data_IF_492158947808
#
_entry.id   IF_492158947808
#
_cell.length_a   1.000
_cell.length_b   1.000
_cell.length_c   1.000
_cell.angle_alpha   90.00
_cell.angle_beta   90.00
_cell.angle_gamma   90.00
#
_symmetry.space_group_name_H-M   'P 1'
#
loop_
_entity.id
_entity.type
_entity.pdbx_description
1 polymer ?
#
# COMPACT_ATOMS: atom_id res chain seq x y z
N UNK A 1 3.91 30.01 -9.18
CA UNK A 1 5.48 29.55 -8.54
C UNK A 1 5.19 28.54 -7.36
N UNK A 2 5.78 28.07 -7.60
CA UNK A 2 5.86 26.93 -5.91
C UNK A 2 6.71 27.89 -4.60
N UNK A 3 5.56 28.16 -3.69
CA UNK A 3 5.83 28.87 -2.80
C UNK A 3 6.27 28.05 -1.46
N UNK A 4 7.28 27.59 -0.81
CA UNK A 4 7.59 26.62 0.22
C UNK A 4 6.66 27.50 1.15
N UNK A 5 6.92 29.35 1.64
CA UNK A 5 6.35 30.06 2.64
C UNK A 5 5.12 29.82 2.36
N UNK A 6 4.32 29.91 1.84
CA UNK A 6 2.76 29.97 1.22
C UNK A 6 2.28 28.61 1.93
N UNK A 7 3.06 27.55 1.58
CA UNK A 7 2.59 26.10 2.02
C UNK A 7 2.52 25.90 3.36
N UNK A 8 3.52 26.74 4.00
CA UNK A 8 4.53 26.25 5.64
C UNK A 8 3.03 27.24 6.50
N UNK A 9 2.65 28.22 6.00
CA UNK A 9 1.70 29.02 6.44
C UNK A 9 0.49 28.66 6.38
N UNK A 10 0.39 27.77 5.32
CA UNK A 10 -1.63 26.68 4.91
C UNK A 10 -1.36 25.95 6.21
N UNK A 11 -0.15 25.14 6.30
CA UNK A 11 -0.17 24.21 7.42
C UNK A 11 0.18 24.33 8.37
N UNK A 12 0.75 25.37 9.05
CA UNK A 12 0.20 26.38 10.41
C UNK A 12 -1.20 26.78 10.64
N UNK A 13 -1.89 27.12 9.63
CA UNK A 13 -3.48 27.44 9.62
C UNK A 13 -4.21 26.09 10.01
N UNK A 14 -3.60 24.99 9.05
CA UNK A 14 -4.00 23.81 9.60
C UNK A 14 -3.96 22.97 10.79
N UNK A 15 -2.60 23.12 11.29
CA UNK A 15 -2.60 22.52 12.77
C UNK A 15 -1.94 23.25 13.63
N UNK A 16 -2.66 23.12 14.86
CA UNK A 16 -1.96 23.62 16.13
C UNK A 16 -0.83 23.50 17.03
N UNK A 17 -0.69 23.82 17.79
CA UNK A 17 0.79 23.61 18.60
C UNK A 17 0.37 22.16 19.35
N UNK A 18 -0.84 21.60 20.05
CA UNK A 18 -1.09 20.61 20.17
C UNK A 18 -1.32 19.62 18.92
N UNK A 19 -1.75 19.74 18.30
CA UNK A 19 -1.98 18.80 17.08
C UNK A 19 -0.33 18.62 16.60
N UNK A 20 0.52 19.44 16.64
CA UNK A 20 2.09 18.77 16.14
C UNK A 20 2.37 18.06 17.15
N UNK A 21 2.68 18.35 18.89
CA UNK A 21 2.23 17.63 19.25
C UNK A 21 2.01 16.29 19.60
N UNK A 22 0.65 16.15 19.31
CA UNK A 22 0.00 14.83 19.25
C UNK A 22 0.43 13.96 18.26
N UNK A 23 0.79 14.47 17.11
CA UNK A 23 1.28 13.81 15.61
C UNK A 23 2.64 13.71 16.17
N UNK A 24 3.55 14.19 16.72
CA UNK A 24 4.73 13.72 17.55
C UNK A 24 4.90 12.28 18.54
N UNK A 25 3.89 12.15 19.53
CA UNK A 25 3.66 11.42 20.00
C UNK A 25 2.69 9.88 19.41
N UNK A 26 2.39 9.82 18.24
CA UNK A 26 1.66 9.11 17.50
C UNK A 26 3.16 8.25 16.55
N UNK A 27 4.06 9.29 16.33
CA UNK A 27 5.02 8.76 15.56
C UNK A 27 6.48 8.27 16.65
N UNK A 28 6.60 8.97 17.80
CA UNK A 28 7.14 7.82 19.08
C UNK A 28 6.16 6.66 19.30
N UNK A 29 4.96 7.03 19.36
CA UNK A 29 4.44 5.32 19.35
C UNK A 29 4.24 4.32 18.57
N UNK A 30 4.75 4.86 17.43
CA UNK A 30 4.79 3.81 16.10
C UNK A 30 6.38 3.63 16.32
N UNK A 31 7.53 4.45 16.39
CA UNK A 31 9.08 3.73 16.44
C UNK A 31 9.20 3.02 17.93
N UNK A 32 8.61 3.20 18.93
CA UNK A 32 8.79 2.32 19.75
C UNK A 32 8.24 1.15 19.81
N UNK A 33 7.01 1.10 19.40
CA UNK A 33 6.42 -0.75 19.20
C UNK A 33 7.07 -1.16 18.14
N UNK A 34 7.79 -0.59 16.87
CA UNK A 34 8.12 -1.50 15.74
C UNK A 34 9.90 -1.44 16.19
N UNK A 35 10.57 -0.59 16.67
CA UNK A 35 12.10 -0.79 16.81
C UNK A 35 12.61 -1.46 18.36
N UNK A 36 11.59 -1.58 18.99
CA UNK A 36 11.79 -2.18 20.44
C UNK A 36 11.88 -3.76 20.29
N UNK A 37 13.10 -3.81 21.10
CA UNK A 37 13.49 -5.65 20.47
C UNK A 37 13.27 -5.81 19.15
N UNK A 38 13.56 -5.63 17.77
CA UNK A 38 13.22 -6.07 16.52
C UNK A 38 14.11 -6.68 16.30
N UNK A 39 15.41 -6.95 16.68
CA UNK A 39 16.15 -8.31 16.25
C UNK A 39 16.58 -9.41 17.29
N UNK A 40 15.22 -9.21 18.59
CA UNK A 40 15.27 -10.48 19.09
C UNK A 40 13.83 -11.39 18.85
N UNK A 41 13.30 -11.21 17.78
CA UNK A 41 12.64 -12.44 17.28
C UNK A 41 12.96 -13.50 16.80
N UNK A 42 12.70 -14.49 16.57
CA UNK A 42 13.38 -15.62 15.47
C UNK A 42 13.28 -15.20 14.61
N UNK A 43 14.50 -15.73 13.79
CA UNK A 43 14.51 -14.89 12.19
C UNK A 43 13.43 -16.07 11.61
N UNK A 44 12.60 -15.66 10.83
CA UNK A 44 11.78 -16.02 9.84
C UNK A 44 12.09 -16.70 8.26
N UNK A 45 12.05 -17.66 8.08
CA UNK A 45 12.99 -18.38 6.99
C UNK A 45 12.75 -17.60 5.36
N UNK A 46 12.14 -16.57 5.49
CA UNK A 46 12.05 -16.41 3.88
C UNK A 46 12.78 -14.76 4.39
N UNK A 47 12.86 -14.21 5.43
CA UNK A 47 14.03 -12.89 6.40
C UNK A 47 15.48 -13.13 5.80
N UNK A 48 15.60 -14.30 5.96
CA UNK A 48 16.81 -14.91 5.60
C UNK A 48 17.50 -15.07 4.36
N UNK A 49 16.62 -15.32 3.49
CA UNK A 49 16.76 -15.26 1.71
C UNK A 49 16.86 -14.25 1.45
N UNK A 50 15.69 -13.27 1.70
CA UNK A 50 15.26 -11.83 1.20
C UNK A 50 16.82 -10.75 1.65
N UNK A 51 17.38 -11.24 3.10
CA UNK A 51 18.16 -10.34 3.20
C UNK A 51 19.80 -10.72 2.48
N UNK A 52 19.69 -12.29 2.54
CA UNK A 52 20.80 -12.77 1.57
C UNK A 52 20.63 -12.39 0.32
N UNK A 53 19.79 -12.41 -0.55
CA UNK A 53 19.75 -11.53 -1.58
C UNK A 53 20.30 -10.39 -1.82
N UNK A 54 19.63 -8.99 -1.03
CA UNK A 54 19.70 -8.06 -0.93
C UNK A 54 21.25 -7.92 -0.43
N UNK A 55 21.90 -8.54 0.40
CA UNK A 55 23.42 -8.47 0.59
C UNK A 55 24.28 -8.84 -0.84
N UNK A 56 23.67 -9.73 -1.84
CA UNK A 56 24.46 -10.46 -2.88
C UNK A 56 24.28 -9.46 -4.02
N UNK A 57 23.05 -8.35 -3.99
CA UNK A 57 22.74 -7.15 -4.44
C UNK A 57 23.30 -6.23 -4.48
N UNK A 58 23.70 -6.54 -3.59
CA UNK A 58 24.43 -4.61 -2.71
C UNK A 58 25.72 -5.26 -3.37
N UNK A 59 26.82 -6.17 -3.26
CA UNK A 59 28.21 -6.15 -3.82
C UNK A 59 28.51 -7.02 -4.92
N UNK A 60 27.50 -7.11 -5.91
CA UNK A 60 27.52 -7.23 -7.06
C UNK A 60 26.30 -6.75 -7.89
N UNK A 61 26.32 -5.82 -8.73
CA UNK A 61 25.35 -5.38 -9.72
C UNK A 61 24.86 -6.11 -10.53
N UNK A 62 25.57 -6.98 -11.10
CA UNK A 62 24.82 -8.35 -12.32
C UNK A 62 23.66 -9.16 -11.36
N UNK A 63 23.85 -8.92 -9.70
CA UNK A 63 22.83 -9.60 -9.06
C UNK A 63 21.46 -8.67 -8.68
N UNK A 64 21.33 -7.60 -8.71
CA UNK A 64 19.96 -6.63 -8.81
C UNK A 64 19.13 -7.17 -8.85
N UNK A 65 18.57 -8.02 -9.99
CA UNK A 65 17.54 -8.59 -9.91
C UNK A 65 17.68 -10.72 -9.94
N UNK A 66 18.28 -10.97 -8.44
CA UNK A 66 18.48 -11.85 -7.97
C UNK A 66 17.61 -12.87 -7.18
N UNK A 67 16.54 -11.79 -7.03
CA UNK A 67 14.68 -12.53 -6.22
C UNK A 67 13.96 -12.71 -7.61
N UNK A 68 14.43 -12.54 -8.77
CA UNK A 68 13.88 -13.19 -10.02
C UNK A 68 13.97 -14.54 -10.14
N UNK A 69 14.88 -15.15 -9.51
CA UNK A 69 15.25 -16.33 -9.87
C UNK A 69 14.36 -17.25 -8.90
N UNK A 70 13.44 -16.83 -8.09
CA UNK A 70 12.76 -17.36 -7.77
C UNK A 70 11.13 -16.72 -7.90
N UNK A 71 11.24 -16.24 -9.17
CA UNK A 71 9.82 -15.19 -9.24
C UNK A 71 9.44 -14.51 -8.38
N UNK A 72 9.77 -13.69 -7.68
CA UNK A 72 9.90 -12.18 -6.66
C UNK A 72 10.06 -11.45 -6.85
N UNK A 73 9.38 -10.33 -7.24
CA UNK A 73 9.81 -8.70 -7.45
C UNK A 73 10.84 -7.94 -6.51
N UNK A 74 11.50 -7.44 -7.36
CA UNK A 74 13.21 -6.80 -6.80
C UNK A 74 12.65 -5.70 -5.88
N UNK A 75 11.62 -5.08 -5.57
CA UNK A 75 11.71 -3.83 -4.92
C UNK A 75 12.15 -3.97 -3.19
N UNK A 76 12.14 -5.38 -2.56
CA UNK A 76 12.40 -5.56 -1.39
C UNK A 76 14.09 -5.78 -1.40
N UNK A 77 14.54 -6.43 -2.24
CA UNK A 77 15.93 -6.74 -2.24
C UNK A 77 16.20 -5.27 -2.41
N UNK A 78 16.08 -4.05 -3.63
CA UNK A 78 16.63 -2.61 -3.21
C UNK A 78 16.88 -2.11 -2.42
N UNK A 79 15.09 -2.18 -1.90
CA UNK A 79 14.95 -1.18 -0.92
C UNK A 79 15.59 -1.18 0.60
N UNK A 80 16.14 -2.89 0.80
CA UNK A 80 16.86 -3.29 1.82
C UNK A 80 18.58 -3.04 1.36
N UNK A 81 18.78 -2.84 0.42
CA UNK A 81 20.23 -1.94 0.69
C UNK A 81 21.03 -0.71 1.52
N UNK A 82 19.86 -0.19 1.10
CA UNK A 82 20.44 0.90 1.76
C UNK A 82 20.74 1.20 3.42
N UNK A 83 19.33 0.06 4.12
CA UNK A 83 19.42 -0.49 5.34
C UNK A 83 20.96 -1.56 5.96
N UNK A 84 21.31 -2.08 5.03
CA UNK A 84 22.17 -3.13 4.98
C UNK A 84 23.47 -2.44 5.33
N UNK A 85 23.84 -1.08 4.55
CA UNK A 85 24.81 -0.17 4.49
C UNK A 85 24.83 0.21 5.90
N UNK A 86 23.39 0.87 6.59
CA UNK A 86 23.47 1.38 7.96
C UNK A 86 23.56 0.48 8.93
N UNK A 87 23.84 -0.81 9.28
CA UNK A 87 23.38 -1.52 10.03
C UNK A 87 24.36 -3.14 9.43
N UNK A 88 25.55 -2.73 8.92
CA UNK A 88 26.59 -3.80 8.63
C UNK A 88 26.45 -4.73 9.62
N UNK A 89 27.02 -4.67 10.84
CA UNK A 89 27.12 -5.84 11.34
C UNK A 89 26.05 -6.65 12.33
N UNK A 90 24.73 -5.92 11.86
CA UNK A 90 23.33 -6.67 12.22
C UNK A 90 22.38 -6.73 11.19
N UNK A 91 22.77 -7.75 10.08
CA UNK A 91 21.97 -8.09 8.79
C UNK A 91 20.24 -8.06 9.50
N UNK A 92 19.88 -8.64 10.34
CA UNK A 92 18.69 -8.99 10.35
C UNK A 92 18.20 -7.72 10.85
N UNK A 93 18.54 -6.74 11.78
CA UNK A 93 17.75 -5.24 12.22
C UNK A 93 17.90 -4.68 10.54
N UNK A 94 19.29 -4.37 9.44
CA UNK A 94 19.24 -4.13 8.64
C UNK A 94 18.10 -4.46 7.88
N UNK A 95 17.65 -5.74 7.41
CA UNK A 95 16.49 -6.12 6.48
C UNK A 95 14.90 -5.68 7.88
N UNK A 96 15.16 -5.86 8.78
CA UNK A 96 13.57 -5.27 8.99
C UNK A 96 13.73 -3.77 8.97
N UNK A 97 14.49 -3.07 9.34
CA UNK A 97 14.27 -1.88 9.09
C UNK A 97 13.71 -1.28 8.00
N UNK A 98 13.78 -2.17 6.97
CA UNK A 98 12.87 -1.96 5.22
C UNK A 98 11.48 -1.81 6.06
N UNK A 99 10.85 -2.88 6.44
CA UNK A 99 9.46 -3.27 6.46
C UNK A 99 9.44 -1.91 7.82
N UNK A 100 10.12 -1.06 8.78
CA UNK A 100 9.78 -0.52 9.61
C UNK A 100 9.85 1.12 8.91
N UNK A 101 10.11 1.00 7.60
CA UNK A 101 10.17 2.30 6.52
C UNK A 101 9.16 2.21 5.65
N UNK A 102 8.80 1.24 5.55
CA UNK A 102 7.84 0.79 4.70
C UNK A 102 5.91 0.70 5.56
N UNK A 103 6.27 0.19 6.82
CA UNK A 103 5.00 0.94 7.59
C UNK A 103 4.47 2.07 7.92
N UNK A 104 6.10 2.83 8.17
CA UNK A 104 5.78 4.44 8.03
C UNK A 104 5.30 4.98 7.09
N UNK A 105 5.29 4.69 5.72
CA UNK A 105 5.15 4.81 4.51
C UNK A 105 3.67 4.81 4.60
N UNK A 106 3.26 4.10 5.23
CA UNK A 106 1.57 3.32 5.29
C UNK A 106 1.14 3.91 5.98
N UNK A 107 1.60 4.43 7.35
CA UNK A 107 1.35 5.21 8.49
C UNK A 107 1.06 6.60 7.55
N UNK A 108 1.80 7.10 6.82
CA UNK A 108 1.41 8.69 6.55
C UNK A 108 0.19 8.19 5.34
N UNK A 109 0.62 7.62 4.90
CA UNK A 109 -0.99 7.11 3.78
C UNK A 109 -2.17 7.21 4.65
N UNK A 110 -2.22 6.08 5.38
CA UNK A 110 -3.87 6.73 6.60
C UNK A 110 -4.28 7.55 7.13
N UNK A 111 -2.78 8.15 7.68
CA UNK A 111 -3.41 9.82 7.93
C UNK A 111 -3.38 10.97 6.89
N UNK A 112 -3.01 10.48 5.62
CA UNK A 112 -3.18 11.34 4.75
C UNK A 112 -4.57 10.95 3.95
N UNK A 113 -4.80 10.12 3.94
CA UNK A 113 -6.77 9.35 3.36
C UNK A 113 -7.46 9.52 4.53
N UNK A 114 -7.50 9.40 5.78
CA UNK A 114 -8.50 9.75 6.56
C UNK A 114 -8.46 10.99 7.15
N UNK A 115 -7.49 12.04 7.02
CA UNK A 115 -7.31 13.38 6.81
C UNK A 115 -8.23 14.12 6.01
N UNK A 116 -7.72 13.56 4.85
CA UNK A 116 -8.62 14.00 3.42
C UNK A 116 -9.97 13.96 3.39
N UNK A 117 -10.69 12.79 3.61
CA UNK A 117 -12.30 12.57 4.04
C UNK A 117 -12.85 12.98 5.09
N UNK A 118 -12.11 13.17 6.18
CA UNK A 118 -12.76 12.86 6.98
C UNK A 118 -12.08 14.08 8.35
N UNK A 119 -11.26 14.61 7.84
CA UNK A 119 -10.25 15.83 8.76
C UNK A 119 -9.65 15.03 9.95
N UNK A 120 -8.90 16.03 10.78
CA UNK A 120 -7.86 15.86 11.44
C UNK A 120 -8.20 14.55 12.63
N UNK A 121 -8.96 14.63 13.37
CA UNK A 121 -9.62 13.97 14.26
C UNK A 121 -9.41 12.42 13.85
N UNK A 122 -10.14 12.60 12.36
CA UNK A 122 -10.36 10.98 12.02
C UNK A 122 -9.09 10.40 11.68
N UNK A 123 -8.09 11.30 11.22
CA UNK A 123 -6.62 11.04 10.76
C UNK A 123 -6.00 10.44 12.03
N UNK A 124 -5.95 11.13 13.28
CA UNK A 124 -5.94 10.88 14.75
C UNK A 124 -6.21 9.05 14.73
N UNK A 125 -7.30 9.19 15.10
CA UNK A 125 -7.89 7.32 14.99
C UNK A 125 -7.26 6.67 14.29
N UNK A 126 -7.52 6.90 12.77
CA UNK A 126 -6.73 6.17 12.12
C UNK A 126 -5.64 5.79 12.28
N UNK A 127 -4.37 6.59 12.53
CA UNK A 127 -2.85 6.27 13.06
C UNK A 127 -3.11 5.55 13.86
N UNK A 128 -3.76 6.08 15.14
CA UNK A 128 -4.07 5.24 16.28
C UNK A 128 -4.12 3.91 16.04
N UNK A 129 -5.35 3.35 15.37
CA UNK A 129 -5.54 2.10 15.27
C UNK A 129 -4.56 1.63 14.10
N UNK A 130 -3.93 2.17 12.90
CA UNK A 130 -2.90 1.62 11.98
C UNK A 130 -1.88 0.98 13.30
N UNK A 131 -1.03 1.94 14.75
CA UNK A 131 -0.32 1.36 14.99
C UNK A 131 -0.98 0.31 16.29
N UNK A 132 -1.72 0.06 16.35
CA UNK A 132 -2.50 -1.31 17.40
C UNK A 132 -3.20 -2.14 16.77
N UNK A 133 -3.29 -2.26 15.78
CA UNK A 133 -3.38 -3.49 14.50
C UNK A 133 -2.38 -4.48 15.31
N UNK A 134 -2.80 -5.53 15.09
CA UNK A 134 -1.71 -6.91 15.68
C UNK A 134 -1.04 -7.35 13.90
N UNK A 135 -1.83 -7.36 12.85
CA UNK A 135 -1.52 -7.40 11.52
C UNK A 135 -0.02 -6.57 11.50
N UNK A 136 -0.22 -4.89 11.34
CA UNK A 136 0.76 -3.68 11.38
C UNK A 136 1.46 -4.22 11.94
N UNK A 137 1.05 -4.36 13.61
CA UNK A 137 1.77 -4.13 14.34
C UNK A 137 3.32 -5.85 14.05
N UNK A 138 2.94 -6.65 13.72
CA UNK A 138 3.50 -8.10 13.40
C UNK A 138 4.68 -7.61 11.72
N UNK A 139 3.81 -7.55 10.69
CA UNK A 139 4.50 -7.50 9.52
C UNK A 139 5.17 -6.27 9.64
N UNK A 140 5.19 -5.13 10.48
CA UNK A 140 5.74 -3.65 9.85
C UNK A 140 7.20 -4.35 10.65
N UNK A 141 7.32 -5.19 11.40
CA UNK A 141 8.71 -5.46 12.02
C UNK A 141 9.52 -6.57 11.59
N UNK A 142 8.68 -7.39 10.54
CA UNK A 142 9.29 -8.38 9.50
C UNK A 142 10.00 -8.31 8.97
N UNK A 143 11.09 -8.64 8.22
CA UNK A 143 11.66 -8.29 6.97
C UNK A 143 11.12 -9.11 5.48
N UNK A 144 9.85 -8.73 6.11
CA UNK A 144 8.85 -8.95 4.59
C UNK A 144 8.71 -7.82 3.53
N UNK A 145 8.03 -8.00 2.14
CA UNK A 145 7.32 -7.18 1.68
C UNK A 145 6.12 -6.48 1.63
N UNK A 146 5.85 -7.81 3.04
CA UNK A 146 4.10 -7.48 3.47
C UNK A 146 3.60 -5.98 3.90
N UNK A 147 4.87 -5.36 4.31
CA UNK A 147 4.28 -3.78 4.96
C UNK A 147 4.54 -2.95 3.61
N UNK A 148 5.58 -3.22 2.84
CA UNK A 148 5.58 -2.57 1.12
C UNK A 148 4.60 -2.68 0.81
N UNK A 149 3.47 -3.42 0.74
CA UNK A 149 2.21 -3.75 -0.27
C UNK A 149 1.23 -3.38 0.20
N UNK A 150 1.33 -3.19 2.08
CA UNK A 150 0.12 -2.73 2.89
C UNK A 150 0.43 -0.85 2.43
N UNK A 151 1.45 -0.36 2.59
CA UNK A 151 1.84 1.36 1.96
C UNK A 151 1.28 1.44 0.54
N UNK A 152 1.58 0.58 -0.37
CA UNK A 152 0.80 0.29 -1.78
C UNK A 152 -0.65 0.61 -1.67
N UNK A 153 -1.27 -0.35 -1.05
CA UNK A 153 -2.77 -0.64 -1.22
C UNK A 153 -3.45 0.58 -0.78
N UNK A 154 -3.04 1.42 0.48
CA UNK A 154 -3.06 2.14 0.78
C UNK A 154 -2.94 3.65 0.22
N UNK A 155 -1.78 3.88 -0.44
CA UNK A 155 -1.34 5.11 -1.29
C UNK A 155 -1.81 5.20 -2.84
N UNK A 156 -2.24 3.81 -3.42
CA UNK A 156 -2.70 3.54 -4.57
C UNK A 156 -4.49 4.17 -3.74
N UNK A 157 -5.13 3.53 -2.87
CA UNK A 157 -6.54 3.77 -2.83
C UNK A 157 -7.04 5.47 -2.24
N UNK A 158 -5.53 5.96 -1.44
CA UNK A 158 -5.73 6.86 -1.70
C UNK A 158 -5.75 8.14 -2.75
N UNK A 159 -4.57 8.12 -3.60
CA UNK A 159 -4.12 8.34 -4.67
C UNK A 159 -5.74 8.50 -5.48
N UNK A 160 -6.11 7.42 -6.08
CA UNK A 160 -7.19 6.69 -6.36
C UNK A 160 -8.14 7.81 -6.58
N UNK A 161 -9.21 8.45 -5.06
CA UNK A 161 -10.21 8.83 -5.23
C UNK A 161 -9.56 10.51 -5.09
N UNK A 162 -8.56 10.84 -5.00
CA UNK A 162 -7.63 12.08 -5.44
C UNK A 162 -7.75 12.62 -6.36
N UNK A 163 -7.53 11.64 -7.44
CA UNK A 163 -7.59 12.09 -8.62
C UNK A 163 -8.86 11.70 -9.13
N UNK A 164 -10.34 11.25 -8.84
CA UNK A 164 -11.51 11.58 -9.25
C UNK A 164 -11.46 12.53 -8.84
N UNK A 165 -11.42 12.83 -7.74
CA UNK A 165 -12.00 14.17 -6.84
C UNK A 165 -11.37 15.80 -7.99
N UNK A 166 -10.25 15.88 -8.12
CA UNK A 166 -9.51 16.92 -8.14
C UNK A 166 -9.22 16.76 -10.23
N UNK A 167 -9.07 15.80 -10.61
CA UNK A 167 -8.67 15.68 -12.56
C UNK A 167 -7.76 16.10 -12.75
N UNK A 168 -6.34 16.12 -11.88
CA UNK A 168 -5.44 16.89 -12.13
C UNK A 168 -4.10 15.85 -12.47
N UNK A 169 -3.58 16.31 -13.58
CA UNK A 169 -2.32 15.32 -14.18
C UNK A 169 -1.14 15.57 -13.10
N UNK A 170 -0.92 16.27 -12.17
CA UNK A 170 0.00 15.73 -10.90
C UNK A 170 -0.25 15.28 -10.33
N UNK A 171 -1.30 15.17 -10.04
CA UNK A 171 -1.63 13.53 -9.15
C UNK A 171 -1.91 12.33 -9.66
N UNK A 172 -2.00 12.19 -11.20
CA UNK A 172 -1.93 11.05 -11.99
C UNK A 172 -0.63 10.55 -12.45
N UNK A 173 -0.20 11.63 -12.76
CA UNK A 173 1.92 11.11 -12.27
C UNK A 173 2.32 10.51 -11.13
N UNK A 174 2.18 11.10 -10.03
CA UNK A 174 2.39 10.79 -8.90
C UNK A 174 1.53 9.41 -8.51
N UNK A 175 0.33 9.27 -8.97
CA UNK A 175 -0.77 7.69 -8.55
C UNK A 175 0.95 7.01 -9.43
N UNK A 176 0.95 7.17 -10.95
CA UNK A 176 1.36 5.99 -11.56
C UNK A 176 2.43 5.64 -11.41
N UNK A 177 3.88 7.01 -10.76
CA UNK A 177 4.99 6.36 -10.06
C UNK A 177 5.10 5.46 -8.50
N UNK A 178 3.58 5.40 -8.16
CA UNK A 178 3.81 4.86 -6.73
C UNK A 178 2.95 3.53 -7.28
N UNK A 179 2.32 3.98 -8.03
CA UNK A 179 1.47 2.46 -8.77
C UNK A 179 2.75 1.61 -9.55
N UNK A 180 3.65 2.07 -10.44
CA UNK A 180 4.67 1.40 -10.78
C UNK A 180 5.98 1.10 -10.03
N UNK A 181 6.05 1.72 -8.44
CA UNK A 181 7.00 1.18 -8.21
C UNK A 181 6.40 0.35 -7.17
N UNK A 182 5.32 0.32 -7.10
CA UNK A 182 4.57 -0.90 -6.50
C UNK A 182 4.29 -2.17 -6.80
N UNK A 183 4.11 -2.10 -8.06
CA UNK A 183 4.31 -3.43 -8.87
C UNK A 183 5.96 -4.11 -8.80
N UNK A 184 6.75 -3.32 -8.38
CA UNK A 184 8.26 -4.10 -8.04
C UNK A 184 8.02 -4.82 -6.97
N UNK A 185 7.06 -4.76 -5.93
CA UNK A 185 6.90 -5.31 -4.45
C UNK A 185 6.13 -6.69 -4.56
N UNK A 186 5.00 -6.97 -5.65
CA UNK A 186 4.13 -8.25 -5.46
C UNK A 186 3.38 -7.90 -7.01
N UNK A 187 2.98 -8.80 -7.38
CA UNK A 187 1.63 -9.38 -8.53
C UNK A 187 0.49 -8.84 -8.22
N UNK A 188 0.43 -9.26 -7.04
CA UNK A 188 -0.99 -9.02 -6.13
C UNK A 188 -1.76 -6.77 -6.12
N UNK A 189 -0.58 -5.74 -6.36
CA UNK A 189 -0.52 -4.62 -6.55
C UNK A 189 -1.80 -4.66 -7.78
N UNK A 190 -1.47 -5.27 -9.20
CA UNK A 190 -2.81 -5.49 -9.77
C UNK A 190 -3.85 -5.14 -9.89
N UNK A 191 -3.93 -5.98 -8.60
CA UNK A 191 -5.48 -5.59 -8.43
C UNK A 191 -5.89 -4.23 -7.95
N UNK A 192 -5.09 -3.80 -7.20
CA UNK A 192 -5.70 -2.55 -6.28
C UNK A 192 -5.34 -1.60 -7.18
N UNK A 193 -4.45 -1.47 -8.47
CA UNK A 193 -4.63 -0.46 -9.44
C UNK A 193 -6.12 -0.77 -10.39
N UNK A 194 -6.30 -2.08 -10.72
CA UNK A 194 -7.51 -2.39 -11.23
C UNK A 194 -8.94 -1.93 -10.62
N UNK A 195 -9.13 -1.88 -9.10
CA UNK A 195 -10.28 -1.73 -8.19
C UNK A 195 -10.38 -0.18 -8.45
N UNK A 196 -9.05 0.69 -8.76
CA UNK A 196 -8.82 1.97 -8.78
C UNK A 196 -9.80 2.39 -10.35
N UNK A 197 -10.20 2.01 -10.98
CA UNK A 197 -10.78 2.06 -11.92
C UNK A 197 -12.14 2.39 -11.77
N UNK A 198 -12.56 1.91 -10.74
CA UNK A 198 -14.01 1.75 -9.96
C UNK A 198 -14.13 3.10 -9.30
N UNK A 199 -13.21 4.09 -9.05
CA UNK A 199 -13.43 5.92 -8.40
C UNK A 199 -14.43 6.55 -8.96
N UNK A 200 -14.72 6.46 -10.33
CA UNK A 200 -15.92 7.25 -11.00
C UNK A 200 -17.03 7.42 -10.39
N UNK A 201 -17.24 6.17 -9.42
CA UNK A 201 -18.48 5.69 -8.59
C UNK A 201 -19.29 6.83 -7.76
N UNK A 202 -17.64 7.48 -7.23
CA UNK A 202 -17.35 8.89 -6.75
C UNK A 202 -18.31 10.29 -7.34
N UNK A 203 -17.93 9.86 -8.54
CA UNK A 203 -18.91 11.36 -9.18
C UNK A 203 -19.96 11.82 -9.87
N UNK A 204 -20.40 13.06 -8.82
CA UNK A 204 -21.73 13.29 -9.26
C UNK A 204 -21.79 14.86 -8.98
N UNK A 205 -22.37 15.49 -9.99
CA UNK A 205 -22.68 16.52 -10.38
C UNK A 205 -24.23 16.53 -10.78
N UNK A 206 -24.81 17.66 -10.34
CA UNK A 206 -26.47 17.61 -10.81
C UNK A 206 -26.95 17.85 -12.31
N UNK A 207 -25.98 18.05 -13.23
CA UNK A 207 -25.84 18.38 -14.45
C UNK A 207 -25.57 16.89 -14.93
N UNK A 208 -25.88 16.10 -15.35
CA UNK A 208 -25.13 15.03 -16.45
C UNK A 208 -24.08 14.97 -17.32
N UNK A 209 -24.04 16.45 -18.44
CA UNK A 209 -23.33 16.61 -19.38
C UNK A 209 -21.97 16.49 -18.47
N UNK A 210 -21.90 17.38 -17.17
CA UNK A 210 -20.66 17.61 -16.25
C UNK A 210 -20.36 16.06 -15.74
N UNK A 211 -20.49 15.12 -15.75
CA UNK A 211 -20.20 13.98 -15.01
C UNK A 211 -19.20 13.42 -15.99
N UNK A 212 -20.07 13.17 -17.48
CA UNK A 212 -19.56 12.79 -18.47
C UNK A 212 -18.02 13.18 -19.19
N UNK A 213 -18.08 14.29 -19.14
CA UNK A 213 -16.71 15.20 -19.27
C UNK A 213 -15.58 14.82 -18.08
N UNK A 214 -15.54 14.79 -16.91
CA UNK A 214 -15.25 13.85 -15.59
C UNK A 214 -14.57 12.54 -15.99
N UNK A 215 -15.73 11.86 -16.10
CA UNK A 215 -15.31 10.03 -16.34
C UNK A 215 -14.42 10.34 -17.73
N UNK A 216 -14.46 11.11 -18.92
CA UNK A 216 -13.89 10.62 -19.56
C UNK A 216 -12.29 11.37 -19.44
N UNK A 217 -12.07 12.55 -18.39
CA UNK A 217 -10.94 12.79 -18.28
C UNK A 217 -10.44 12.24 -16.97
N UNK A 218 -11.02 12.02 -15.89
CA UNK A 218 -10.68 11.06 -15.38
C UNK A 218 -9.72 9.57 -15.86
N UNK A 219 -10.43 8.38 -16.86
CA UNK A 219 -10.25 7.66 -17.55
C UNK A 219 -8.98 8.09 -18.49
N UNK A 220 -8.66 8.97 -19.02
CA UNK A 220 -7.76 9.58 -20.18
C UNK A 220 -6.29 9.76 -19.17
N UNK A 221 -6.56 10.48 -17.84
CA UNK A 221 -5.39 10.76 -16.51
C UNK A 221 -4.86 9.44 -15.82
N UNK A 222 -5.96 8.26 -15.94
CA UNK A 222 -5.70 6.83 -15.53
C UNK A 222 -4.78 5.75 -16.39
N UNK A 223 -5.58 5.98 -17.53
CA UNK A 223 -4.55 5.44 -18.65
C UNK A 223 -3.14 6.05 -18.39
N UNK A 224 -2.65 7.32 -18.46
CA UNK A 224 -1.61 7.66 -18.17
C UNK A 224 -0.92 6.96 -16.51
N UNK A 225 -2.40 6.74 -15.71
CA UNK A 225 -1.58 6.21 -13.87
C UNK A 225 -1.05 4.83 -14.55
N UNK A 226 -1.54 3.89 -16.01
CA UNK A 226 -1.47 2.79 -16.35
C UNK A 226 -0.07 2.50 -16.76
N UNK A 227 0.16 3.64 -17.86
CA UNK A 227 1.36 3.32 -18.81
C UNK A 227 2.49 3.45 -17.79
N UNK A 228 2.42 4.62 -17.15
CA UNK A 228 3.49 5.13 -15.91
C UNK A 228 4.24 3.35 -14.79
N UNK A 229 2.52 2.83 -14.53
CA UNK A 229 3.29 1.69 -13.85
C UNK A 229 3.42 0.79 -14.25
N UNK A 230 3.11 0.25 -15.49
CA UNK A 230 3.43 -0.86 -17.01
C UNK A 230 5.04 -0.25 -16.90
N UNK A 231 5.34 0.70 -17.01
CA UNK A 231 6.56 1.75 -17.88
C UNK A 231 7.77 1.20 -16.59
N UNK A 232 7.41 1.16 -15.11
CA UNK A 232 8.15 1.63 -14.52
C UNK A 232 8.57 -0.36 -14.24
N UNK A 233 7.36 -0.96 -14.01
CA UNK A 233 6.99 -2.51 -14.31
C UNK A 233 7.76 -3.45 -15.27
N UNK A 234 7.70 -2.72 -16.41
CA UNK A 234 8.82 -3.46 -17.53
C UNK A 234 10.83 -3.46 -16.97
N UNK A 235 10.76 -2.09 -16.02
CA UNK A 235 12.37 -2.46 -15.84
C UNK A 235 13.18 -4.04 -15.58
N UNK A 236 12.14 -5.04 -14.96
CA UNK A 236 12.46 -5.89 -14.75
C UNK A 236 13.04 -7.40 -16.19
N UNK A 237 12.78 -6.50 -17.01
CA UNK A 237 13.06 -7.32 -18.66
C UNK A 237 15.04 -7.08 -18.50
N UNK A 238 15.35 -6.29 -17.55
CA UNK A 238 16.52 -6.44 -17.73
C UNK A 238 17.62 -7.85 -17.18
N UNK A 239 16.53 -8.55 -16.58
CA UNK A 239 17.31 -9.73 -16.26
C UNK A 239 15.96 -10.64 -16.99
N UNK A 240 16.46 -11.95 -17.04
CA UNK A 240 16.64 -12.93 -18.09
C UNK A 240 15.42 -13.61 -16.92
N UNK A 241 15.45 -13.70 -15.99
CA UNK A 241 14.04 -14.49 -15.33
C UNK A 241 13.07 -14.25 -14.98
N UNK A 242 12.41 -12.60 -15.69
CA UNK A 242 10.82 -12.02 -15.42
C UNK A 242 9.87 -12.94 -15.75
N UNK A 243 10.11 -14.22 -16.51
CA UNK A 243 9.11 -14.89 -16.71
C UNK A 243 8.78 -16.13 -15.49
N UNK A 244 9.45 -16.20 -14.55
CA UNK A 244 9.57 -17.01 -13.22
C UNK A 244 8.19 -15.92 -12.65
N UNK A 245 8.21 -14.72 -12.68
CA UNK A 245 7.35 -14.15 -12.04
C UNK A 245 5.83 -14.95 -12.11
N UNK A 246 5.51 -14.96 -13.49
CA UNK A 246 4.35 -15.93 -14.33
C UNK A 246 4.17 -17.24 -13.38
N UNK A 247 5.18 -18.23 -13.84
CA UNK A 247 5.01 -19.45 -13.03
C UNK A 247 4.97 -19.43 -11.51
N UNK A 248 5.58 -18.64 -11.32
CA UNK A 248 5.32 -18.44 -9.42
C UNK A 248 4.41 -18.11 -9.04
N UNK A 249 3.29 -17.31 -9.81
CA UNK A 249 2.23 -16.79 -9.95
C UNK A 249 0.98 -17.85 -9.79
N UNK A 250 1.52 -18.76 -10.65
CA UNK A 250 0.67 -20.00 -11.07
C UNK A 250 -0.22 -20.58 -10.03
N UNK A 251 1.12 -20.82 -9.19
CA UNK A 251 1.04 -21.64 -7.64
C UNK A 251 -0.35 -21.15 -6.93
N UNK A 252 -0.55 -19.94 -6.71
CA UNK A 252 -1.20 -19.39 -6.09
C UNK A 252 -2.73 -18.89 -6.42
N UNK A 253 -2.43 -18.86 -7.84
CA UNK A 253 -3.65 -17.91 -8.56
C UNK A 253 -4.11 -18.90 -9.71
N UNK A 254 -5.29 -19.19 -9.73
CA UNK A 254 -6.00 -19.90 -10.92
C UNK A 254 -5.64 -18.93 -11.89
N UNK A 255 -5.38 -19.37 -13.36
CA UNK A 255 -5.66 -19.21 -14.46
C UNK A 255 -7.18 -19.09 -14.98
N UNK A 256 -7.28 -17.77 -15.49
CA UNK A 256 -8.69 -17.46 -16.47
C UNK A 256 -9.69 -18.38 -17.07
N UNK A 257 -8.63 -19.12 -17.74
CA UNK A 257 -9.15 -20.86 -18.27
C UNK A 257 -9.72 -21.69 -16.86
N UNK A 258 -9.35 -21.76 -15.87
CA UNK A 258 -9.38 -22.63 -14.72
C UNK A 258 -10.73 -22.26 -14.12
N UNK A 259 -10.62 -20.61 -14.11
CA UNK A 259 -11.45 -20.22 -13.11
C UNK A 259 -12.95 -20.11 -13.89
N UNK A 260 -13.15 -20.09 -15.47
CA UNK A 260 -13.85 -20.15 -16.30
C UNK A 260 -14.55 -21.56 -16.58
N UNK A 261 -13.85 -22.84 -16.04
CA UNK A 261 -14.43 -24.18 -15.85
C UNK A 261 -15.04 -24.81 -14.65
N UNK A 262 -14.16 -23.88 -13.68
CA UNK A 262 -14.96 -24.06 -12.36
C UNK A 262 -14.89 -22.67 -11.46
N UNK A 263 -15.93 -21.63 -11.76
CA UNK A 263 -16.26 -20.43 -11.12
C UNK A 263 -16.85 -20.40 -9.83
N UNK A 264 -16.92 -21.40 -9.20
CA UNK A 264 -17.55 -21.77 -7.21
C UNK A 264 -16.35 -22.41 -6.88
N UNK A 265 -15.46 -23.09 -8.01
CA UNK A 265 -14.37 -23.58 -6.74
C UNK A 265 -13.76 -22.98 -5.76
N UNK A 266 -13.62 -23.28 -4.54
CA UNK A 266 -13.08 -23.20 -3.22
C UNK A 266 -13.39 -21.62 -2.70
N UNK A 267 -15.11 -20.62 -3.99
CA UNK A 267 -15.82 -20.05 -2.85
C UNK A 267 -15.80 -20.12 -1.58
N UNK A 268 -16.55 -21.20 -1.37
CA UNK A 268 -17.44 -21.29 -0.11
C UNK A 268 -16.33 -21.19 1.13
N UNK A 269 -15.14 -22.00 0.75
CA UNK A 269 -13.95 -21.69 1.65
C UNK A 269 -13.21 -20.71 1.83
N UNK A 270 -12.90 -19.54 0.47
CA UNK A 270 -12.35 -18.14 0.34
C UNK A 270 -13.89 -16.88 1.65
N UNK A 271 -15.15 -17.79 1.83
CA UNK A 271 -15.81 -17.12 1.63
C UNK A 271 -16.15 -17.13 3.59
N UNK A 272 -15.59 -18.28 3.84
CA UNK A 272 -15.40 -18.64 5.53
C UNK A 272 -14.10 -18.10 5.88
N UNK A 273 -12.66 -18.30 4.85
CA UNK A 273 -11.70 -17.95 5.66
C UNK A 273 -11.09 -16.61 5.69
N UNK A 274 -11.49 -16.07 4.93
CA UNK A 274 -11.46 -14.62 4.54
C UNK A 274 -11.67 -14.16 6.10
N UNK A 275 -13.04 -14.09 6.09
CA UNK A 275 -13.50 -12.86 7.39
C UNK A 275 -12.51 -13.40 8.59
N UNK A 276 -12.52 -14.58 8.48
CA UNK A 276 -11.64 -15.81 9.82
C UNK A 276 -10.61 -14.84 9.52
N UNK A 277 -9.54 -14.82 8.92
CA UNK A 277 -7.99 -14.34 8.87
C UNK A 277 -8.18 -12.28 9.26
N UNK A 278 -9.07 -11.92 8.76
CA UNK A 278 -9.46 -10.53 8.73
C UNK A 278 -9.73 -9.99 10.17
N UNK A 279 -10.37 -10.97 10.76
CA UNK A 279 -10.76 -11.15 12.46
C UNK A 279 -9.83 -11.25 13.25
N UNK A 280 -8.62 -12.18 13.04
CA UNK A 280 -7.85 -13.19 13.32
C UNK A 280 -6.76 -11.19 13.68
N UNK A 281 -6.24 -11.55 12.53
CA UNK A 281 -5.16 -10.38 12.17
C UNK A 281 -5.64 -8.64 12.68
N UNK A 282 -6.80 -8.53 12.54
CA UNK A 282 -7.85 -7.34 13.02
C UNK A 282 -7.62 -7.28 14.50
N UNK A 283 -7.32 -8.25 15.17
CA UNK A 283 -7.50 -8.28 16.96
C UNK A 283 -9.01 -8.22 17.44
N UNK A 284 -9.84 -8.49 16.12
CA UNK A 284 -11.25 -9.42 16.51
C UNK A 284 -12.08 -8.30 16.70
N UNK A 285 -11.84 -6.68 17.38
CA UNK A 285 -12.57 -5.89 17.71
C UNK A 285 -12.45 -4.58 16.73
N UNK A 286 -11.56 -4.77 15.90
CA UNK A 286 -11.71 -3.57 14.73
C UNK A 286 -12.43 -3.62 13.59
N UNK A 287 -12.30 -4.89 12.99
CA UNK A 287 -13.06 -5.54 11.55
C UNK A 287 -15.14 -4.94 12.39
N UNK A 288 -15.51 -5.31 13.60
CA UNK A 288 -16.97 -4.52 14.16
C UNK A 288 -16.71 -3.02 14.06
N UNK A 289 -16.07 -1.97 14.45
CA UNK A 289 -15.86 -0.79 14.46
C UNK A 289 -15.66 -0.52 12.85
N UNK A 290 -15.08 -0.83 12.14
CA UNK A 290 -15.04 -1.27 10.72
C UNK A 290 -16.36 -0.86 10.05
N UNK A 291 -17.18 -2.07 9.98
CA UNK A 291 -18.24 -2.75 9.81
C UNK A 291 -19.32 -1.56 10.06
N UNK A 292 -19.57 -1.11 11.47
CA UNK A 292 -20.13 -0.02 12.29
C UNK A 292 -19.82 1.10 11.25
N UNK A 293 -18.84 1.88 11.26
CA UNK A 293 -18.38 2.83 11.13
C UNK A 293 -18.79 3.03 9.20
N UNK A 294 -18.48 1.74 8.37
CA UNK A 294 -18.97 1.78 6.96
C UNK A 294 -20.26 1.90 7.00
N UNK A 295 -21.47 1.16 7.77
CA UNK A 295 -23.08 1.55 7.71
C UNK A 295 -23.32 3.00 7.82
N UNK A 296 -22.51 3.66 9.10
CA UNK A 296 -22.95 5.51 9.02
C UNK A 296 -22.39 5.91 8.09
N UNK A 297 -21.08 5.41 7.12
CA UNK A 297 -20.98 6.59 6.35
C UNK A 297 -21.74 6.07 4.94
N UNK A 298 -22.75 4.82 4.90
CA UNK A 298 -23.42 4.70 3.74
C UNK A 298 -24.73 5.71 4.26
N UNK A 299 -25.16 6.01 5.41
CA UNK A 299 -26.08 6.85 5.45
C UNK A 299 -25.85 8.11 5.13
N UNK A 300 -24.69 8.69 5.19
CA UNK A 300 -24.30 9.81 5.25
C UNK A 300 -23.16 9.96 3.80
N UNK A 301 -23.45 9.59 3.24
CA UNK A 301 -22.40 9.47 1.73
C UNK A 301 -21.95 7.53 1.40
N UNK A 302 -23.44 7.30 0.81
CA UNK A 302 -23.50 6.35 -0.04
C UNK A 302 -22.28 5.69 -0.99
N UNK A 303 -22.41 6.56 -1.84
CA UNK A 303 -21.00 6.52 -3.10
C UNK A 303 -19.67 6.06 -2.26
N UNK A 304 -19.47 7.11 -1.37
CA UNK A 304 -17.87 6.72 -0.75
C UNK A 304 -18.48 5.85 -0.06
N UNK A 305 -19.26 5.23 0.63
CA UNK A 305 -19.17 4.12 1.26
C UNK A 305 -19.10 2.47 0.36
N UNK A 306 -20.08 2.67 -0.72
CA UNK A 306 -19.83 1.99 -1.41
C UNK A 306 -18.91 1.87 -2.21
N UNK A 307 -18.03 2.55 -2.70
CA UNK A 307 -16.40 2.62 -3.32
C UNK A 307 -15.68 2.27 -2.07
N UNK A 308 -15.45 2.40 -1.20
CA UNK A 308 -14.50 2.07 -0.06
C UNK A 308 -14.81 0.36 0.37
N UNK A 309 -16.58 -0.23 0.36
CA UNK A 309 -16.89 -1.93 0.42
C UNK A 309 -16.13 -2.97 -1.03
N UNK A 310 -15.93 -1.95 -1.71
CA UNK A 310 -15.23 -2.84 -2.84
C UNK A 310 -13.57 -3.50 -2.86
N UNK A 311 -13.05 -2.49 -1.73
CA UNK A 311 -11.52 -3.02 -1.36
C UNK A 311 -11.46 -4.12 -0.07
N UNK A 312 -12.89 -3.94 0.38
CA UNK A 312 -13.06 -5.20 1.25
C UNK A 312 -13.37 -6.50 0.87
#
# INVERSE_FOLDING_TARGET
>A
MFDIFFIWQKIKKLFSRKDVIFIVILLIVYFITRLINLDKFPIFGDEGIYIRWAKTAWHDASWRFISLTDGRQPLQTWGTIPFLKLFPNNALLGGRMFAVATGLIGLTGIFALCFYLFGKKAAYWGVFFYILTPYFLFYDRMALMDSGVNAAFIWIWFFSILLVRTIRLDVALIFGLIAGLSLLSKSSVKLFIGLSALAPLLIFEQKKKDNVKKIINFFLLFLLVCFFAISIYNIQRLSPYMHYIAQKNGTFVRSFSQFLKNPMEGLIYHLQAVPEYVFIESGYILPFIGLFGLYLLFKKDRRLAIYLSIWL
#
